data_IF_201241306153
#
_entry.id   IF_201241306153
#
_cell.length_a   1.000
_cell.length_b   1.000
_cell.length_c   1.000
_cell.angle_alpha   90.00
_cell.angle_beta   90.00
_cell.angle_gamma   90.00
#
_symmetry.space_group_name_H-M   'P 1'
#
loop_
_entity.id
_entity.type
_entity.pdbx_description
1 polymer ?
#
# COMPACT_ATOMS: atom_id res chain seq x y z
N UNK A 1 15.39 7.67 -2.92
CA UNK A 1 15.04 5.93 -2.71
C UNK A 1 15.81 6.16 -1.94
N UNK A 2 15.91 5.56 -0.16
CA UNK A 2 16.79 5.13 0.91
C UNK A 2 18.05 4.62 0.98
N UNK A 3 18.12 4.10 -0.60
CA UNK A 3 19.68 3.15 -0.93
C UNK A 3 20.24 2.33 -0.13
N UNK A 4 19.17 1.71 1.25
CA UNK A 4 19.16 0.90 1.74
C UNK A 4 18.98 -0.14 1.11
N UNK A 5 19.71 -1.72 1.75
CA UNK A 5 19.02 -2.79 0.93
C UNK A 5 17.73 -3.30 1.88
N UNK A 6 16.57 -3.56 0.45
CA UNK A 6 15.43 -4.46 1.43
C UNK A 6 15.76 -5.33 1.26
N UNK A 7 15.64 -6.12 2.74
CA UNK A 7 16.07 -7.39 3.12
C UNK A 7 14.38 -7.70 3.22
N UNK A 8 14.74 -9.59 2.58
CA UNK A 8 13.07 -10.06 2.37
C UNK A 8 12.20 -10.03 3.97
N UNK A 9 12.95 -10.14 5.21
CA UNK A 9 12.50 -9.73 6.16
C UNK A 9 11.27 -8.31 6.80
N UNK A 10 11.96 -7.58 5.82
CA UNK A 10 10.87 -6.11 5.49
C UNK A 10 10.06 -5.78 4.41
N UNK A 11 9.84 -7.00 3.72
CA UNK A 11 8.81 -6.76 2.94
C UNK A 11 7.72 -7.77 3.43
N UNK A 12 6.71 -6.66 3.57
CA UNK A 12 5.12 -7.09 3.54
C UNK A 12 4.32 -7.16 2.77
N UNK A 13 3.29 -8.45 2.77
CA UNK A 13 1.95 -8.34 1.80
C UNK A 13 1.20 -7.34 2.04
N UNK A 14 0.56 -6.33 1.32
CA UNK A 14 -0.37 -5.84 0.61
C UNK A 14 -1.34 -5.88 0.71
N UNK A 15 -2.66 -5.56 1.33
CA UNK A 15 -4.11 -6.04 1.55
C UNK A 15 -4.47 -5.16 0.72
N UNK A 16 -5.34 -5.01 -0.60
CA UNK A 16 -6.14 -3.92 -0.90
C UNK A 16 -7.54 -5.16 -1.04
N UNK A 17 -8.40 -3.64 -0.30
CA UNK A 17 -10.18 -4.34 -0.08
C UNK A 17 -10.92 -4.16 -1.53
N UNK A 18 -11.02 -5.27 -2.17
CA UNK A 18 -12.10 -4.79 -3.12
C UNK A 18 -13.28 -4.41 -2.76
N UNK A 19 -14.04 -3.61 -3.47
CA UNK A 19 -15.32 -2.76 -3.51
C UNK A 19 -16.61 -4.23 -3.51
N UNK A 20 -17.22 -4.11 -2.59
CA UNK A 20 -18.15 -5.43 -2.88
C UNK A 20 -19.36 -5.16 -4.27
N UNK A 21 -19.17 -6.65 -4.63
CA UNK A 21 -19.82 -6.73 -6.11
C UNK A 21 -21.59 -6.58 -5.59
N UNK A 22 -22.01 -6.21 -5.02
CA UNK A 22 -23.43 -6.63 -5.03
C UNK A 22 -24.06 -5.22 -5.58
N UNK A 23 -23.08 -3.97 -6.06
CA UNK A 23 -23.95 -2.76 -6.73
C UNK A 23 -22.97 -2.93 -7.90
N UNK A 24 -24.07 -3.26 -9.36
CA UNK A 24 -23.91 -3.35 -10.47
C UNK A 24 -22.64 -4.23 -11.19
N UNK A 25 -23.23 -5.48 -11.39
CA UNK A 25 -22.13 -6.11 -12.38
C UNK A 25 -22.16 -6.05 -14.02
N UNK A 26 -22.67 -4.97 -13.90
CA UNK A 26 -22.61 -4.88 -15.49
C UNK A 26 -21.37 -3.69 -15.54
N UNK A 27 -21.03 -2.87 -14.50
CA UNK A 27 -19.98 -1.81 -14.04
C UNK A 27 -18.80 -2.07 -14.41
N UNK A 28 -18.28 -3.02 -13.88
CA UNK A 28 -16.72 -3.62 -13.56
C UNK A 28 -15.85 -3.32 -14.43
N UNK A 29 -15.87 -3.37 -15.41
CA UNK A 29 -14.96 -4.01 -16.44
C UNK A 29 -14.40 -2.37 -17.21
N UNK A 30 -15.22 -1.09 -16.86
CA UNK A 30 -15.02 0.16 -17.09
C UNK A 30 -14.92 1.12 -16.17
N UNK A 31 -14.74 0.17 -14.73
CA UNK A 31 -14.57 1.36 -13.71
C UNK A 31 -12.90 0.82 -13.22
N UNK A 32 -12.62 2.18 -13.35
CA UNK A 32 -10.96 2.26 -13.07
C UNK A 32 -10.80 2.22 -11.36
N UNK A 33 -11.73 2.03 -10.51
CA UNK A 33 -11.88 2.45 -9.26
C UNK A 33 -12.26 0.69 -8.50
N UNK A 34 -10.87 -0.11 -8.47
CA UNK A 34 -11.73 -1.63 -7.87
C UNK A 34 -10.92 -2.07 -6.47
N UNK A 35 -10.70 -0.69 -5.63
CA UNK A 35 -10.31 -0.70 -4.38
C UNK A 35 -10.89 0.03 -3.63
N UNK A 36 -11.28 0.01 -2.53
CA UNK A 36 -11.54 0.85 -1.45
C UNK A 36 -10.29 1.01 0.12
N UNK A 37 -10.13 2.26 0.18
CA UNK A 37 -9.80 2.19 1.76
C UNK A 37 -10.35 1.03 2.88
N UNK A 38 -9.53 0.47 3.60
CA UNK A 38 -9.88 -0.22 4.27
C UNK A 38 -11.12 0.34 5.95
N UNK A 39 -10.59 1.34 6.05
CA UNK A 39 -11.06 2.19 6.79
C UNK A 39 -12.74 3.03 6.75
N UNK A 40 -12.58 3.53 5.81
CA UNK A 40 -13.32 4.65 5.89
C UNK A 40 -14.19 4.19 3.93
N UNK A 41 -13.95 3.03 3.73
CA UNK A 41 -14.37 2.98 2.20
C UNK A 41 -14.49 3.75 1.36
N UNK A 42 -13.16 4.79 1.29
CA UNK A 42 -13.32 5.43 0.29
C UNK A 42 -12.53 5.09 -1.46
N UNK A 43 -13.03 5.08 -2.10
CA UNK A 43 -12.32 5.09 -3.32
C UNK A 43 -10.52 5.34 -3.15
N UNK A 44 -10.04 4.19 -3.45
CA UNK A 44 -8.90 4.53 -3.94
C UNK A 44 -8.23 4.97 -5.26
N UNK A 45 -7.86 5.97 -6.07
CA UNK A 45 -7.39 6.28 -6.92
C UNK A 45 -6.34 6.86 -7.13
N UNK A 46 -5.22 6.91 -8.21
CA UNK A 46 -4.06 7.74 -8.46
C UNK A 46 -4.26 9.34 -8.14
N UNK A 47 -5.07 9.82 -7.68
CA UNK A 47 -5.20 11.18 -7.26
C UNK A 47 -5.33 11.38 -5.66
N UNK A 48 -5.45 9.88 -5.36
CA UNK A 48 -5.84 9.92 -3.62
C UNK A 48 -4.52 9.51 -2.86
N UNK A 49 -3.80 10.54 -1.85
CA UNK A 49 -2.87 9.84 -1.35
C UNK A 49 -2.43 8.53 -0.75
N UNK A 50 -2.19 7.52 -0.70
CA UNK A 50 -2.09 6.38 0.15
C UNK A 50 -0.97 6.10 0.78
N UNK A 51 -1.67 5.13 1.78
CA UNK A 51 -0.31 4.49 3.01
C UNK A 51 -0.77 3.12 3.13
N UNK A 52 0.27 2.04 3.22
CA UNK A 52 0.25 1.11 3.98
C UNK A 52 0.49 0.93 5.30
N UNK A 53 -0.24 -0.13 6.20
CA UNK A 53 0.22 -0.03 7.21
C UNK A 53 1.01 -1.14 8.09
N UNK A 54 2.21 -1.29 8.07
CA UNK A 54 3.01 -2.63 7.97
C UNK A 54 2.41 -3.84 8.99
N UNK A 55 1.42 -3.24 9.94
CA UNK A 55 0.49 -4.48 10.81
C UNK A 55 -0.01 -5.39 10.28
N UNK A 56 -0.95 -5.22 9.62
CA UNK A 56 -2.23 -5.20 8.74
C UNK A 56 -2.25 -5.56 7.45
N UNK A 57 -1.17 -4.58 6.79
CA UNK A 57 -0.68 -4.50 5.55
C UNK A 57 -1.76 -4.30 4.52
N UNK A 58 -3.15 -3.47 5.48
CA UNK A 58 -4.27 -3.01 4.94
C UNK A 58 -3.49 -1.47 3.91
N UNK A 59 -4.36 -0.98 3.38
CA UNK A 59 -4.54 0.17 2.40
C UNK A 59 -4.81 1.31 3.10
N UNK A 60 -4.64 2.35 3.48
CA UNK A 60 -5.73 3.24 3.96
C UNK A 60 -5.44 4.58 3.25
N UNK A 61 -6.12 5.61 3.25
CA UNK A 61 -5.96 7.08 2.75
C UNK A 61 -5.17 7.51 3.74
N UNK A 62 -4.11 8.70 3.44
CA UNK A 62 -3.18 9.30 4.19
C UNK A 62 -4.16 10.53 4.94
N UNK A 63 -5.73 10.81 4.60
CA UNK A 63 -6.34 11.33 5.71
C UNK A 63 -6.76 10.52 6.79
N UNK A 64 -7.12 9.24 6.50
CA UNK A 64 -7.37 8.37 7.30
C UNK A 64 -6.24 8.43 8.44
N UNK A 65 -5.26 8.43 8.13
CA UNK A 65 -3.45 8.05 8.73
C UNK A 65 -3.87 9.54 9.07
N UNK A 66 -4.17 10.70 9.28
CA UNK A 66 -3.65 11.83 9.96
C UNK A 66 -5.05 12.20 10.62
N UNK A 67 -6.15 12.43 10.30
CA UNK A 67 -7.28 12.11 10.97
C UNK A 67 -7.45 11.15 12.78
N UNK A 68 -7.35 10.06 12.17
CA UNK A 68 -7.38 9.13 13.31
C UNK A 68 -6.51 8.10 13.41
N UNK A 69 -5.26 7.48 12.70
CA UNK A 69 -4.11 6.76 12.93
C UNK A 69 -3.43 7.45 13.95
N UNK A 70 -2.86 8.79 13.25
CA UNK A 70 -1.92 9.37 14.52
C UNK A 70 -2.31 10.12 15.76
N UNK A 71 -3.86 9.61 16.09
CA UNK A 71 -4.47 10.32 17.48
C UNK A 71 -4.05 9.13 18.06
N UNK A 72 -4.94 7.83 18.23
CA UNK A 72 -4.95 6.42 18.59
C UNK A 72 -3.71 5.89 18.62
N UNK A 73 -2.96 5.66 17.27
CA UNK A 73 -1.94 5.04 17.27
C UNK A 73 -1.33 3.63 17.36
N UNK A 74 -3.00 3.64 16.90
CA UNK A 74 -3.28 1.50 16.94
C UNK A 74 -3.83 1.22 15.71
N UNK A 75 -3.86 0.60 14.64
CA UNK A 75 -4.06 -0.46 13.58
C UNK A 75 -5.79 -0.62 13.76
N UNK A 76 -6.89 0.04 12.82
CA UNK A 76 -8.64 0.15 13.19
C UNK A 76 -8.82 -1.69 12.72
N UNK A 77 -7.82 -2.29 11.86
CA UNK A 77 -7.89 -4.01 11.59
C UNK A 77 -8.14 -4.76 12.44
N UNK A 78 -6.47 -4.42 13.41
CA UNK A 78 -6.11 -5.70 14.32
C UNK A 78 -6.04 -5.17 15.20
N UNK A 79 -5.96 -3.92 15.59
CA UNK A 79 -5.59 -3.28 17.38
C UNK A 79 -4.75 -3.71 17.41
N UNK A 80 -3.45 -4.10 17.18
CA UNK A 80 -1.93 -3.07 17.23
C UNK A 80 -1.94 -1.91 17.04
N UNK A 81 -0.63 -1.60 18.00
CA UNK A 81 0.26 -0.44 18.56
C UNK A 81 1.19 -0.42 17.08
N UNK A 82 0.46 0.85 16.43
CA UNK A 82 1.46 1.46 15.12
C UNK A 82 2.62 2.64 15.73
N UNK A 83 3.59 2.76 15.19
CA UNK A 83 5.08 3.24 15.10
C UNK A 83 5.02 3.89 13.96
N UNK A 84 5.40 5.40 13.77
CA UNK A 84 5.34 6.23 12.52
C UNK A 84 6.13 5.58 11.58
N UNK A 85 7.28 4.47 12.04
CA UNK A 85 8.05 4.08 10.95
C UNK A 85 7.16 2.75 10.33
N UNK A 86 6.15 2.25 10.96
CA UNK A 86 5.24 1.56 10.29
C UNK A 86 4.15 1.83 9.69
N UNK A 87 3.86 3.43 9.44
CA UNK A 87 3.21 4.00 8.45
C UNK A 87 4.27 4.32 7.41
N UNK A 88 3.77 3.23 6.00
CA UNK A 88 4.61 3.31 4.65
C UNK A 88 3.66 4.02 3.85
N UNK A 89 4.33 5.73 3.30
CA UNK A 89 3.42 5.85 2.30
C UNK A 89 4.12 5.71 0.64
N UNK A 90 2.53 5.12 0.12
CA UNK A 90 2.59 4.89 -1.27
C UNK A 90 3.33 5.68 -2.44
N UNK A 91 3.98 5.60 -3.28
CA UNK A 91 4.57 6.49 -4.41
C UNK A 91 3.37 6.52 -4.78
N UNK A 92 2.61 7.91 -5.62
CA UNK A 92 2.65 7.79 -6.77
C UNK A 92 2.91 7.81 -7.69
N UNK A 93 2.92 6.86 -9.33
CA UNK A 93 2.89 6.58 -10.07
C UNK A 93 2.38 7.88 -10.82
N UNK A 94 3.77 8.42 -11.84
CA UNK A 94 3.82 9.48 -12.89
C UNK A 94 3.15 9.15 -14.03
N UNK A 95 2.00 9.41 -14.39
CA UNK A 95 1.20 8.69 -15.52
C UNK A 95 2.09 9.58 -16.94
N UNK A 96 3.26 10.00 -16.73
CA UNK A 96 4.02 10.82 -17.79
C UNK A 96 5.31 9.58 -18.37
N UNK A 97 4.96 10.08 -19.99
CA UNK A 97 6.12 8.89 -20.38
C UNK A 97 7.28 8.82 -20.07
N UNK A 98 8.04 9.52 -18.75
CA UNK A 98 9.55 9.87 -18.41
C UNK A 98 9.41 8.92 -17.30
N UNK A 99 10.43 8.27 -17.08
CA UNK A 99 11.21 7.75 -15.52
C UNK A 99 10.95 7.72 -14.35
N UNK A 100 10.02 7.43 -13.90
CA UNK A 100 9.37 7.16 -12.74
C UNK A 100 9.59 5.71 -12.51
N UNK A 101 10.68 4.76 -11.90
CA UNK A 101 10.66 3.73 -11.61
C UNK A 101 11.62 2.86 -12.56
N UNK A 102 12.78 3.41 -13.04
CA UNK A 102 13.37 2.73 -14.26
C UNK A 102 14.56 1.95 -13.48
N UNK A 103 14.89 2.62 -12.55
CA UNK A 103 15.85 1.89 -12.00
C UNK A 103 15.57 0.81 -10.72
N UNK A 104 14.26 0.37 -11.30
CA UNK A 104 13.90 -0.77 -9.82
C UNK A 104 14.92 -1.99 -10.56
N UNK A 105 16.05 -2.72 -10.45
CA UNK A 105 16.63 -3.44 -10.97
C UNK A 105 16.50 -4.95 -9.60
N UNK A 106 15.90 -5.67 -9.42
CA UNK A 106 15.97 -6.78 -8.41
C UNK A 106 16.79 -7.41 -8.87
N UNK A 107 18.31 -7.44 -7.75
CA UNK A 107 19.23 -8.69 -8.11
C UNK A 107 19.11 -9.34 -7.27
N UNK A 108 18.71 -10.78 -7.34
CA UNK A 108 18.67 -11.73 -6.58
C UNK A 108 19.44 -12.49 -6.36
N UNK A 109 20.60 -12.97 -4.97
CA UNK A 109 21.96 -13.33 -4.00
C UNK A 109 21.35 -14.14 -3.61
N UNK A 110 21.79 -15.69 -4.12
CA UNK A 110 21.80 -16.57 -3.23
C UNK A 110 22.73 -17.08 -3.04
N UNK A 111 23.28 -17.73 -2.03
CA UNK A 111 24.70 -18.64 -1.82
C UNK A 111 24.73 -20.03 -2.47
N UNK A 112 25.76 -19.93 -3.58
CA UNK A 112 25.29 -21.27 -4.39
C UNK A 112 26.84 -22.07 -3.02
N UNK A 113 26.47 -22.86 -2.82
CA UNK A 113 27.05 -23.97 -2.08
C UNK A 113 28.30 -24.30 -2.88
N UNK A 114 29.48 -24.26 -3.31
CA UNK A 114 30.07 -24.64 -4.02
C UNK A 114 30.39 -26.18 -3.58
N UNK A 115 30.11 -27.40 -4.01
CA UNK A 115 30.45 -28.82 -3.69
C UNK A 115 32.22 -29.05 -4.09
#
# INVERSE_FOLDING_TARGET
MSRKPLKLKDLKPVHFTPVDCSVDRVGLINRQDRYVCAVTRDMLGNSVPCAVLRPSGSVVTLECVEKLIKKDMVDPMNGEKLTDKDIIVLQRGGTGFAGSGVELEAKKSRPVMQA
#
